data_IF_005950760044
#
_entry.id   IF_005950760044
#
_cell.length_a   1.000
_cell.length_b   1.000
_cell.length_c   1.000
_cell.angle_alpha   90.00
_cell.angle_beta   90.00
_cell.angle_gamma   90.00
#
_symmetry.space_group_name_H-M   'P 1'
#
loop_
_entity.id
_entity.type
_entity.pdbx_description
1 polymer ?
#
# COMPACT_ATOMS: atom_id res chain seq x y z
N UNK A 1 27.96 -13.55 16.30
CA UNK A 1 26.33 -13.03 16.13
C UNK A 1 26.54 -12.09 14.95
N UNK A 2 25.71 -13.21 13.69
CA UNK A 2 25.68 -12.84 12.23
C UNK A 2 24.75 -12.05 11.89
N UNK A 3 24.49 -11.11 12.34
CA UNK A 3 23.23 -10.63 11.70
C UNK A 3 22.42 -10.63 10.81
N UNK A 4 22.92 -11.03 9.49
CA UNK A 4 22.19 -11.34 8.11
C UNK A 4 21.74 -12.89 8.33
N UNK A 5 21.60 -13.59 9.48
CA UNK A 5 20.90 -15.10 9.37
C UNK A 5 19.75 -14.90 9.68
N UNK A 6 18.88 -13.92 10.83
CA UNK A 6 18.21 -13.64 11.03
C UNK A 6 16.80 -13.06 10.03
N UNK A 7 17.64 -11.48 9.83
CA UNK A 7 16.94 -10.74 9.08
C UNK A 7 16.79 -11.67 7.81
N UNK A 8 17.88 -12.31 7.05
CA UNK A 8 17.19 -13.61 5.66
C UNK A 8 15.88 -14.30 5.74
N UNK A 9 16.36 -15.04 7.45
CA UNK A 9 14.76 -15.80 7.85
C UNK A 9 13.52 -15.06 7.47
N UNK A 10 13.63 -14.33 8.24
CA UNK A 10 12.43 -12.89 7.79
C UNK A 10 12.17 -12.77 6.82
N UNK A 11 12.98 -12.45 5.99
CA UNK A 11 12.33 -11.76 4.57
C UNK A 11 11.71 -13.45 3.79
N UNK A 12 12.50 -14.11 4.52
CA UNK A 12 12.13 -16.04 4.02
C UNK A 12 10.54 -16.13 4.25
N UNK A 13 10.13 -16.10 5.64
CA UNK A 13 9.30 -16.11 6.51
C UNK A 13 7.89 -15.08 5.43
N UNK A 14 8.32 -13.52 5.56
CA UNK A 14 7.66 -12.80 4.79
C UNK A 14 7.09 -12.87 3.19
N UNK A 15 7.91 -13.54 2.53
CA UNK A 15 7.48 -14.06 1.31
C UNK A 15 6.65 -15.25 0.76
N UNK A 16 6.66 -16.19 2.43
CA UNK A 16 5.80 -17.30 2.25
C UNK A 16 4.56 -17.23 2.62
N UNK A 17 4.41 -16.09 3.60
CA UNK A 17 2.91 -15.54 4.21
C UNK A 17 2.62 -15.15 2.64
N UNK A 18 3.17 -14.08 2.14
CA UNK A 18 2.37 -13.44 1.31
C UNK A 18 2.03 -14.58 -0.25
N UNK A 19 3.37 -15.41 -0.34
CA UNK A 19 2.11 -16.56 -0.96
C UNK A 19 1.03 -17.28 -0.53
N UNK A 20 1.43 -17.78 0.67
CA UNK A 20 0.30 -18.44 1.24
C UNK A 20 -1.06 -17.40 1.12
N UNK A 21 -0.95 -16.09 1.31
CA UNK A 21 -2.36 -15.44 1.11
C UNK A 21 -2.30 -15.23 -0.14
N UNK A 22 -1.61 -14.82 -1.17
CA UNK A 22 -2.17 -15.10 -2.82
C UNK A 22 -3.14 -16.41 -2.61
N UNK A 23 -2.23 -17.48 -2.50
CA UNK A 23 -2.58 -18.91 -2.42
C UNK A 23 -4.40 -18.67 -2.17
N UNK A 24 -4.62 -18.60 -0.98
CA UNK A 24 -6.04 -18.43 -0.28
C UNK A 24 -6.75 -17.79 -0.72
N UNK A 25 -6.19 -16.38 -1.28
CA UNK A 25 -7.67 -15.34 -1.59
C UNK A 25 -7.79 -15.71 -3.53
N UNK A 26 -6.78 -16.44 -4.05
CA UNK A 26 -7.05 -17.02 -5.26
C UNK A 26 -8.01 -17.48 -5.60
N UNK A 27 -8.27 -18.58 -4.73
CA UNK A 27 -9.43 -19.33 -4.02
C UNK A 27 -10.99 -18.74 -3.72
N UNK A 28 -10.67 -18.07 -2.70
CA UNK A 28 -11.79 -17.50 -1.74
C UNK A 28 -12.23 -16.01 -2.86
N UNK A 29 -11.66 -16.01 -4.01
CA UNK A 29 -12.15 -14.71 -4.43
C UNK A 29 -11.96 -14.99 -6.52
N UNK A 30 -12.81 -15.12 -6.89
CA UNK A 30 -12.28 -15.53 -8.27
C UNK A 30 -12.20 -13.87 -9.30
N UNK A 31 -12.05 -12.93 -8.62
CA UNK A 31 -11.68 -11.44 -9.35
C UNK A 31 -10.12 -11.29 -8.76
N UNK A 32 -9.75 -12.06 -7.99
CA UNK A 32 -8.07 -11.53 -7.00
C UNK A 32 -7.28 -11.83 -7.97
N UNK A 33 -6.85 -12.74 -8.99
CA UNK A 33 -6.28 -13.20 -9.85
C UNK A 33 -6.44 -12.10 -11.37
N UNK A 34 -7.53 -11.13 -11.60
CA UNK A 34 -7.47 -10.86 -12.75
C UNK A 34 -6.72 -9.93 -12.61
N UNK A 35 -6.63 -9.22 -14.50
CA UNK A 35 -6.10 -8.13 -14.61
C UNK A 35 -6.47 -6.83 -14.44
N UNK A 36 -7.51 -7.00 -13.79
CA UNK A 36 -7.98 -5.56 -14.06
C UNK A 36 -7.73 -5.51 -11.67
N UNK A 37 -8.18 -6.30 -11.26
CA UNK A 37 -7.43 -6.58 -10.00
C UNK A 37 -6.19 -6.06 -9.77
N UNK A 38 -4.76 -6.77 -10.46
CA UNK A 38 -3.75 -5.93 -10.26
C UNK A 38 -3.29 -5.02 -11.14
N UNK A 39 -3.69 -4.42 -11.87
CA UNK A 39 -4.14 -3.17 -12.05
C UNK A 39 -4.35 -2.10 -11.00
N UNK A 40 -5.44 -2.30 -10.41
CA UNK A 40 -6.61 -1.70 -9.39
C UNK A 40 -5.21 -1.63 -7.83
N UNK A 41 -4.45 -2.59 -7.83
CA UNK A 41 -3.56 -3.08 -6.77
C UNK A 41 -1.97 -2.12 -7.34
N UNK A 42 -2.00 -2.03 -8.28
CA UNK A 42 -0.60 -1.45 -8.85
C UNK A 42 -0.70 -0.19 -8.68
N UNK A 43 -2.24 0.62 -8.93
CA UNK A 43 -2.50 1.75 -9.01
C UNK A 43 -2.41 2.31 -7.80
N UNK A 44 -3.17 1.70 -6.50
CA UNK A 44 -2.78 2.35 -5.09
C UNK A 44 -1.70 2.06 -4.74
N UNK A 45 -0.37 1.19 -4.88
CA UNK A 45 0.48 0.99 -5.10
C UNK A 45 1.54 2.19 -5.50
N UNK A 46 1.41 2.10 -6.79
CA UNK A 46 1.96 3.57 -7.13
C UNK A 46 1.74 5.25 -6.25
N UNK A 47 0.46 5.18 -6.01
CA UNK A 47 0.33 6.08 -5.22
C UNK A 47 0.66 6.68 -3.75
N UNK A 48 0.43 5.25 -2.92
CA UNK A 48 1.85 4.77 -1.67
C UNK A 48 2.99 4.88 -2.23
N UNK A 49 3.36 4.70 -2.95
CA UNK A 49 4.94 5.11 -3.68
C UNK A 49 5.37 6.71 -3.68
N UNK A 50 4.56 7.05 -4.21
CA UNK A 50 4.78 8.72 -4.06
C UNK A 50 4.80 9.52 -2.84
N UNK A 51 3.75 9.01 -2.47
CA UNK A 51 3.70 9.75 -0.97
C UNK A 51 5.20 9.43 -0.19
N UNK A 52 5.57 8.15 -0.35
CA UNK A 52 6.74 7.72 0.36
C UNK A 52 8.15 8.47 -0.08
N UNK A 53 8.09 8.95 -1.08
CA UNK A 53 9.24 9.61 -2.03
C UNK A 53 8.54 11.08 -1.11
N UNK A 54 7.80 11.54 -1.42
CA UNK A 54 7.31 12.76 -0.60
C UNK A 54 8.15 12.56 0.77
N UNK A 55 7.79 11.77 1.74
CA UNK A 55 8.44 11.24 3.02
C UNK A 55 9.75 11.25 3.18
N UNK A 56 10.05 10.91 2.24
CA UNK A 56 11.94 10.65 2.24
C UNK A 56 12.64 11.70 2.42
N UNK A 57 12.13 12.74 1.62
CA UNK A 57 12.38 14.39 1.95
C UNK A 57 12.14 15.00 2.91
N UNK A 58 10.76 14.42 4.12
CA UNK A 58 11.08 15.09 5.29
C UNK A 58 11.76 14.33 5.70
N UNK A 59 12.02 12.93 5.90
CA UNK A 59 12.75 12.38 7.00
C UNK A 59 14.95 12.77 6.70
N UNK A 60 15.10 13.70 5.37
CA UNK A 60 16.74 14.15 5.26
C UNK A 60 16.39 15.44 5.91
N UNK A 61 15.45 16.06 5.99
CA UNK A 61 15.26 17.52 6.48
C UNK A 61 15.70 17.53 8.10
N UNK A 62 15.28 16.28 8.50
CA UNK A 62 14.92 16.09 10.00
C UNK A 62 14.00 15.86 10.83
N UNK A 63 13.09 16.04 10.08
CA UNK A 63 11.35 15.74 10.25
C UNK A 63 10.48 15.03 10.51
N UNK A 64 9.47 14.34 10.63
CA UNK A 64 9.13 13.30 10.91
C UNK A 64 7.06 13.84 10.83
N UNK A 65 6.84 13.58 9.58
CA UNK A 65 5.91 13.77 9.65
C UNK A 65 4.52 12.98 9.11
N UNK A 66 4.05 12.88 10.43
CA UNK A 66 3.03 11.52 10.21
C UNK A 66 1.43 12.23 9.48
N UNK A 67 0.97 13.97 9.05
CA UNK A 67 0.14 14.30 8.62
C UNK A 67 -0.49 13.63 6.95
N UNK A 68 0.57 13.62 6.49
CA UNK A 68 0.64 12.82 4.92
C UNK A 68 -0.80 11.82 5.03
N UNK A 69 -0.34 11.16 5.97
CA UNK A 69 -1.53 10.16 6.44
C UNK A 69 -3.30 10.39 6.29
N UNK A 70 -3.06 11.17 7.54
CA UNK A 70 -4.22 12.38 7.79
C UNK A 70 -5.03 13.32 6.38
N UNK A 71 -3.97 13.72 5.76
CA UNK A 71 -4.09 14.03 4.43
C UNK A 71 -4.99 13.20 3.35
N UNK A 72 -4.26 11.88 3.41
CA UNK A 72 -4.37 11.07 2.37
C UNK A 72 -6.04 10.16 2.90
N UNK A 73 -6.25 10.27 4.17
CA UNK A 73 -7.67 10.21 4.38
C UNK A 73 -8.52 10.76 4.63
N UNK A 74 -8.57 12.15 4.22
CA UNK A 74 -9.00 13.23 4.58
C UNK A 74 -9.51 13.16 2.52
N UNK A 75 -8.85 13.68 2.17
CA UNK A 75 -8.89 13.57 0.63
C UNK A 75 -9.69 12.45 0.03
N UNK A 76 -9.31 11.16 0.43
CA UNK A 76 -10.49 9.82 0.11
C UNK A 76 -11.92 10.19 0.48
N UNK A 77 -11.89 10.71 1.81
CA UNK A 77 -13.33 11.11 2.26
C UNK A 77 -13.95 12.07 1.66
N UNK A 78 -13.32 13.50 1.59
CA UNK A 78 -14.02 14.24 0.65
C UNK A 78 -14.23 13.94 -1.10
N UNK A 79 -13.82 12.90 -1.72
CA UNK A 79 -13.54 12.76 -2.66
C UNK A 79 -14.99 11.42 -2.86
N UNK A 80 -15.24 10.72 -1.98
CA UNK A 80 -16.32 9.81 -1.31
C UNK A 80 -17.94 10.47 -1.23
N UNK A 81 -17.32 11.90 -0.47
CA UNK A 81 -18.57 12.61 -0.37
C UNK A 81 -19.01 13.60 -1.36
N UNK A 82 -17.98 14.08 -2.52
CA UNK A 82 -18.33 14.73 -3.60
C UNK A 82 -18.87 13.60 -4.81
N UNK A 83 -18.49 12.27 -4.74
CA UNK A 83 -19.58 11.29 -5.59
C UNK A 83 -20.43 11.03 -5.25
N UNK A 84 -21.05 11.16 -3.75
CA UNK A 84 -22.52 10.87 -3.10
C UNK A 84 -23.66 12.20 -3.45
N UNK A 85 -22.58 13.49 -3.74
CA UNK A 85 -22.94 14.45 -4.32
C UNK A 85 -23.50 14.63 -5.75
N UNK A 86 -22.73 13.77 -6.48
CA UNK A 86 -22.86 13.61 -7.87
C UNK A 86 -21.85 15.09 -8.32
N UNK A 87 -20.99 15.48 -7.48
CA UNK A 87 -20.07 16.53 -8.36
C UNK A 87 -18.93 16.06 -8.77
N UNK A 88 -18.14 15.94 -9.57
CA UNK A 88 -16.86 15.43 -10.02
C UNK A 88 -15.87 15.32 -9.23
N UNK A 89 -15.49 13.99 -9.42
CA UNK A 89 -13.97 13.44 -8.52
C UNK A 89 -13.34 12.79 -9.31
#
# INVERSE_FOLDING_TARGET
MKPGSEQFRSILILALVNVGIILVLSFLSPTFLTYENFLSVLKRMSELGMLAIAETIVFISGGFDLSIGTVMAISGLIAGQMYILGLPF
#
